data_IF_339464239956
#
_entry.id   IF_339464239956
#
_cell.length_a   1.000
_cell.length_b   1.000
_cell.length_c   1.000
_cell.angle_alpha   90.00
_cell.angle_beta   90.00
_cell.angle_gamma   90.00
#
_symmetry.space_group_name_H-M   'P 1'
#
loop_
_entity.id
_entity.type
_entity.pdbx_description
1 polymer ?
#
# COMPACT_ATOMS: atom_id res chain seq x y z
N UNK A 1 -19.33 9.27 -3.48
CA UNK A 1 -18.72 9.31 -4.88
C UNK A 1 -19.37 8.69 -6.20
N UNK A 2 -19.82 9.50 -6.68
CA UNK A 2 -20.86 8.49 -7.94
C UNK A 2 -19.99 9.46 -9.06
N UNK A 3 -18.78 8.89 -9.50
CA UNK A 3 -18.54 10.19 -10.80
C UNK A 3 -17.97 9.44 -11.77
N UNK A 4 -17.95 8.08 -12.13
CA UNK A 4 -17.69 7.09 -12.98
C UNK A 4 -16.41 6.78 -12.70
N UNK A 5 -15.28 7.29 -12.13
CA UNK A 5 -13.81 6.77 -12.14
C UNK A 5 -13.56 6.39 -10.92
N UNK A 6 -12.77 5.36 -11.21
CA UNK A 6 -12.05 4.50 -10.84
C UNK A 6 -11.02 4.64 -9.50
N UNK A 7 -11.36 4.61 -8.38
CA UNK A 7 -10.06 5.29 -7.11
C UNK A 7 -9.60 3.63 -6.68
N UNK A 8 -8.18 4.31 -6.64
CA UNK A 8 -7.67 2.89 -6.40
C UNK A 8 -6.83 2.67 -4.92
N UNK A 9 -6.86 4.37 -3.86
CA UNK A 9 -6.15 4.17 -3.02
C UNK A 9 -6.13 5.41 -1.96
N UNK A 10 -6.51 5.79 -0.87
CA UNK A 10 -6.66 6.62 0.01
C UNK A 10 -5.82 6.53 1.10
N UNK A 11 -5.27 7.68 1.52
CA UNK A 11 -4.60 8.18 2.96
C UNK A 11 -4.74 9.37 3.76
N UNK A 12 -5.43 9.26 4.16
CA UNK A 12 -5.42 10.57 5.61
C UNK A 12 -4.34 11.27 6.25
N UNK A 13 -4.20 12.30 6.40
CA UNK A 13 -3.08 13.12 7.02
C UNK A 13 -3.29 14.54 7.57
N UNK A 14 -2.85 15.57 7.75
CA UNK A 14 -2.88 17.03 7.79
C UNK A 14 -4.28 17.40 7.55
N UNK A 15 -5.49 16.77 8.57
CA UNK A 15 -6.41 16.74 8.82
C UNK A 15 -7.61 16.46 7.15
N UNK A 16 -7.26 16.03 6.70
CA UNK A 16 -7.67 15.25 5.41
C UNK A 16 -7.32 13.84 4.50
N UNK A 17 -8.65 13.81 3.98
CA UNK A 17 -8.48 12.19 3.20
C UNK A 17 -7.97 13.25 1.75
N UNK A 18 -7.33 11.82 1.39
CA UNK A 18 -6.92 12.42 0.00
C UNK A 18 -6.77 10.86 -0.88
N UNK A 19 -7.91 10.55 -1.71
CA UNK A 19 -8.18 9.40 -2.31
C UNK A 19 -7.22 9.76 -4.25
N UNK A 20 -6.64 8.50 -4.81
CA UNK A 20 -6.07 8.62 -6.16
C UNK A 20 -7.00 7.57 -6.77
N UNK A 21 -6.48 7.93 -8.31
CA UNK A 21 -7.22 6.94 -9.08
C UNK A 21 -7.21 6.95 -10.52
N UNK A 22 -7.61 6.57 -11.53
CA UNK A 22 -7.97 6.58 -12.63
C UNK A 22 -7.72 7.89 -13.37
N UNK A 23 -6.62 7.84 -14.70
CA UNK A 23 -7.05 8.91 -15.45
C UNK A 23 -5.82 10.31 -14.59
N UNK A 24 -5.05 9.93 -13.35
CA UNK A 24 -4.75 10.92 -12.96
C UNK A 24 -5.29 11.28 -11.63
N UNK A 25 -6.39 11.18 -11.35
CA UNK A 25 -7.73 12.32 -10.46
C UNK A 25 -7.27 11.75 -9.33
N UNK A 26 -7.05 12.81 -8.53
CA UNK A 26 -7.35 13.19 -6.98
C UNK A 26 -8.23 13.80 -6.67
N UNK A 27 -8.83 13.32 -5.42
CA UNK A 27 -9.41 13.89 -4.26
C UNK A 27 -9.73 14.19 -3.02
N UNK A 28 -9.64 15.28 -2.97
CA UNK A 28 -9.68 15.40 -1.23
C UNK A 28 -11.20 15.94 -0.34
N UNK A 29 -11.02 15.70 0.86
CA UNK A 29 -12.50 15.54 1.65
C UNK A 29 -11.86 15.88 3.04
N UNK A 30 -12.45 16.66 4.06
CA UNK A 30 -12.19 17.11 5.44
C UNK A 30 -13.10 15.79 6.45
N UNK A 31 -14.17 15.61 5.45
CA UNK A 31 -15.37 14.41 6.56
C UNK A 31 -15.34 13.14 5.91
N UNK A 32 -14.44 12.87 4.62
CA UNK A 32 -14.63 11.59 4.45
C UNK A 32 -16.14 11.12 3.44
N UNK A 33 -17.13 12.64 3.39
CA UNK A 33 -18.29 12.28 2.82
C UNK A 33 -18.22 13.06 1.58
N UNK A 34 -17.93 14.49 1.63
CA UNK A 34 -18.02 16.06 0.46
C UNK A 34 -16.67 15.72 -0.02
N UNK A 35 -16.07 15.35 -1.28
CA UNK A 35 -15.13 14.85 -1.84
C UNK A 35 -15.47 16.27 -3.05
N UNK A 36 -13.82 17.24 -3.35
CA UNK A 36 -13.44 17.65 -4.34
C UNK A 36 -12.51 17.48 -5.00
N UNK A 37 -12.66 16.90 -6.11
CA UNK A 37 -11.88 15.93 -7.54
C UNK A 37 -11.19 17.38 -8.58
N UNK A 38 -9.02 16.72 -8.33
CA UNK A 38 -8.76 17.72 -9.99
C UNK A 38 -7.87 16.43 -10.16
N UNK A 39 -7.70 16.60 -11.71
CA UNK A 39 -6.68 16.03 -12.30
C UNK A 39 -5.57 16.76 -12.58
N UNK A 40 -4.22 15.82 -12.04
CA UNK A 40 -2.98 16.84 -12.20
C UNK A 40 -2.12 16.06 -13.06
N UNK A 41 -2.26 14.94 -13.42
CA UNK A 41 -1.38 13.86 -14.52
C UNK A 41 -2.43 13.12 -15.51
N UNK A 42 -1.79 12.89 -16.73
CA UNK A 42 -2.80 12.16 -17.44
C UNK A 42 -2.67 10.21 -17.16
N UNK A 43 -1.98 9.75 -15.82
CA UNK A 43 -2.13 8.66 -16.03
C UNK A 43 -2.25 8.04 -14.43
N UNK A 44 -3.14 6.74 -14.44
CA UNK A 44 -3.42 6.20 -12.94
C UNK A 44 -2.48 6.41 -12.14
N UNK A 45 -3.00 6.46 -10.74
CA UNK A 45 -2.08 6.99 -9.34
C UNK A 45 -2.78 5.66 -8.49
N UNK A 46 -1.72 4.37 -8.21
CA UNK A 46 -2.48 3.28 -7.90
C UNK A 46 -2.15 3.51 -6.30
N UNK A 47 -1.27 4.25 -5.68
CA UNK A 47 -1.12 4.13 -4.24
C UNK A 47 -0.58 5.55 -3.94
N UNK A 48 -0.89 5.76 -2.59
CA UNK A 48 -1.38 6.82 -1.90
C UNK A 48 -0.47 7.02 -0.35
N UNK A 49 0.47 7.65 0.46
CA UNK A 49 0.88 7.37 1.78
C UNK A 49 0.80 8.87 2.57
N UNK A 50 0.49 9.47 3.24
CA UNK A 50 1.14 10.02 4.19
C UNK A 50 2.05 9.88 5.48
N UNK A 51 3.09 10.81 5.53
CA UNK A 51 3.70 10.41 6.25
C UNK A 51 5.30 11.55 6.24
N UNK A 52 6.26 11.89 7.38
CA UNK A 52 6.91 12.93 7.37
C UNK A 52 6.21 14.52 6.67
N UNK A 53 5.00 14.79 7.22
CA UNK A 53 3.80 15.90 6.56
C UNK A 53 3.96 16.25 5.22
N UNK A 54 3.98 14.96 4.67
CA UNK A 54 3.33 14.79 3.79
C UNK A 54 2.56 13.73 2.69
N UNK A 55 1.96 14.21 1.59
CA UNK A 55 1.62 12.93 1.04
C UNK A 55 2.74 12.51 -0.29
N UNK A 56 2.56 11.33 -0.49
CA UNK A 56 3.45 10.71 -1.35
C UNK A 56 2.92 9.94 -2.17
N UNK A 57 3.25 10.27 -3.30
CA UNK A 57 2.43 8.88 -4.61
C UNK A 57 3.37 8.46 -5.50
N UNK A 58 3.66 7.08 -5.35
CA UNK A 58 5.00 6.61 -6.14
C UNK A 58 3.84 5.96 -7.32
N UNK A 59 4.70 6.61 -8.82
CA UNK A 59 4.03 6.25 -9.95
C UNK A 59 5.05 5.32 -11.36
N UNK A 60 5.18 4.53 -11.31
CA UNK A 60 6.41 3.91 -12.02
C UNK A 60 7.62 5.10 -12.02
N UNK A 61 7.92 5.84 -13.14
CA UNK A 61 9.36 6.64 -13.47
C UNK A 61 8.98 7.94 -12.22
N UNK A 62 7.70 7.98 -11.81
CA UNK A 62 7.75 9.40 -10.98
C UNK A 62 7.02 9.49 -9.39
N UNK A 63 7.10 10.40 -9.35
CA UNK A 63 6.89 10.39 -7.85
C UNK A 63 6.10 12.12 -7.75
N UNK A 64 4.96 12.14 -6.93
CA UNK A 64 4.55 13.28 -6.82
C UNK A 64 4.35 13.29 -5.36
N UNK A 65 4.24 14.71 -4.52
CA UNK A 65 4.54 14.82 -3.29
C UNK A 65 3.47 16.20 -3.23
N UNK A 66 2.97 16.29 -1.75
CA UNK A 66 2.34 17.48 -1.64
C UNK A 66 2.07 17.60 0.05
N UNK A 67 1.82 18.32 0.61
CA UNK A 67 2.01 18.89 2.06
C UNK A 67 0.59 19.38 2.43
N UNK A 68 -0.58 19.64 1.57
CA UNK A 68 -1.72 20.12 1.70
C UNK A 68 -2.74 18.89 0.82
N UNK A 69 -2.52 17.92 0.30
CA UNK A 69 -2.85 16.97 -0.50
C UNK A 69 -3.78 17.94 -1.92
N UNK A 70 -3.45 19.27 -2.31
CA UNK A 70 -4.11 20.01 -3.06
C UNK A 70 -2.70 20.16 -4.15
N UNK A 71 -1.18 21.10 -3.67
CA UNK A 71 -0.85 21.51 -4.57
C UNK A 71 0.19 19.96 -4.61
N UNK A 72 0.91 19.86 -5.80
CA UNK A 72 1.33 19.01 -6.18
C UNK A 72 2.35 19.20 -6.96
N UNK A 73 3.64 18.75 -6.50
CA UNK A 73 5.00 18.91 -6.85
C UNK A 73 5.43 17.38 -7.74
N UNK A 74 5.74 17.42 -8.98
CA UNK A 74 6.54 16.00 -9.59
C UNK A 74 7.60 15.83 -9.86
N UNK A 75 8.41 14.88 -9.22
CA UNK A 75 9.55 14.49 -9.23
C UNK A 75 10.23 13.26 -10.11
N UNK A 76 11.28 13.06 -10.31
CA UNK A 76 11.77 11.89 -11.44
C UNK A 76 11.88 10.53 -9.76
N UNK A 77 11.41 9.44 -10.40
CA UNK A 77 11.49 8.17 -9.00
C UNK A 77 12.84 7.65 -9.92
N UNK A 78 13.91 8.38 -9.64
CA UNK A 78 15.22 7.47 -9.54
C UNK A 78 15.79 6.12 -8.66
N UNK A 79 14.86 5.73 -7.91
CA UNK A 79 14.43 4.18 -7.53
C UNK A 79 14.11 3.06 -8.68
N UNK A 80 12.93 3.41 -9.65
CA UNK A 80 12.61 3.21 -10.68
C UNK A 80 13.69 1.98 -11.17
N UNK A 81 12.91 0.51 -11.45
CA UNK A 81 14.00 -0.27 -11.83
C UNK A 81 13.72 -1.13 -13.01
N UNK A 82 12.69 -0.56 -13.54
CA UNK A 82 11.95 -0.90 -14.83
C UNK A 82 10.35 -1.35 -14.13
N UNK A 83 9.43 -2.06 -15.30
CA UNK A 83 8.07 -2.38 -15.40
C UNK A 83 7.63 -3.42 -13.72
N UNK A 84 6.80 -2.27 -12.83
CA UNK A 84 6.13 -3.48 -11.88
C UNK A 84 4.65 -3.86 -12.69
N UNK A 85 4.58 -5.08 -12.94
CA UNK A 85 3.48 -5.37 -13.38
C UNK A 85 2.61 -5.55 -12.74
N UNK A 86 2.40 -4.96 -11.85
CA UNK A 86 0.92 -5.19 -10.74
C UNK A 86 1.14 -4.11 -9.54
N UNK A 87 0.50 -4.30 -8.23
CA UNK A 87 -0.18 -3.79 -7.29
C UNK A 87 1.32 -2.95 -6.50
N UNK A 88 1.12 -1.72 -6.46
CA UNK A 88 1.71 -0.81 -5.55
C UNK A 88 1.24 -0.59 -4.09
N UNK A 89 1.99 -0.85 -3.06
CA UNK A 89 1.62 -0.73 -1.61
C UNK A 89 2.40 0.19 -1.04
N UNK A 90 2.28 1.12 -0.23
CA UNK A 90 3.02 2.92 0.31
C UNK A 90 2.84 2.57 2.29
N UNK A 91 4.05 2.26 2.46
CA UNK A 91 3.59 3.25 3.93
C UNK A 91 4.59 3.83 4.33
N UNK A 92 4.38 4.92 5.44
CA UNK A 92 5.73 5.45 6.19
C UNK A 92 5.22 4.93 7.60
N UNK A 93 6.55 4.59 8.05
CA UNK A 93 7.06 4.53 9.49
C UNK A 93 8.45 4.38 9.52
N UNK A 94 9.28 4.41 10.89
CA UNK A 94 10.12 4.24 11.15
C UNK A 94 11.09 5.75 10.29
N UNK A 95 10.50 6.68 10.33
CA UNK A 95 10.99 7.66 9.69
C UNK A 95 11.06 7.74 8.13
N UNK A 96 10.78 6.20 7.59
CA UNK A 96 11.22 6.50 6.29
C UNK A 96 9.78 5.58 5.28
N UNK A 97 9.25 6.42 4.29
CA UNK A 97 8.85 5.11 3.35
C UNK A 97 9.20 4.33 2.48
N UNK A 98 8.06 3.39 2.51
CA UNK A 98 8.51 2.25 2.10
C UNK A 98 7.50 1.78 0.68
N UNK A 99 8.00 1.35 -0.10
CA UNK A 99 7.09 0.66 -1.00
C UNK A 99 7.62 -0.43 -1.52
N UNK A 100 6.37 -1.57 -1.35
CA UNK A 100 6.44 -2.98 -1.64
C UNK A 100 5.73 -3.00 -3.54
N UNK A 101 6.44 -3.99 -3.98
CA UNK A 101 5.83 -4.45 -4.95
C UNK A 101 6.33 -5.59 -5.54
N UNK A 102 5.80 -5.93 -6.89
CA UNK A 102 6.11 -7.39 -7.34
C UNK A 102 6.89 -7.47 -8.95
N UNK A 103 7.36 -8.21 -9.57
CA UNK A 103 8.22 -8.30 -10.75
C UNK A 103 8.01 -9.81 -11.01
N UNK A 104 7.49 -10.34 -11.54
CA UNK A 104 7.80 -11.76 -12.24
C UNK A 104 6.83 -12.43 -10.67
N UNK A 105 7.34 -13.19 -9.93
CA UNK A 105 7.16 -14.44 -8.69
C UNK A 105 7.87 -13.67 -7.42
N UNK A 106 8.26 -12.64 -7.57
CA UNK A 106 9.89 -12.22 -6.82
C UNK A 106 9.24 -10.39 -6.39
N UNK A 107 9.47 -9.77 -4.49
CA UNK A 107 8.87 -9.57 -3.76
C UNK A 107 10.22 -8.30 -4.21
N UNK A 108 10.14 -6.88 -4.14
CA UNK A 108 10.66 -5.76 -4.27
C UNK A 108 10.33 -4.88 -3.52
N UNK A 109 11.34 -4.22 -2.87
CA UNK A 109 11.23 -2.78 -2.00
C UNK A 109 12.18 -1.70 -2.57
N UNK A 110 11.60 -0.69 -2.55
CA UNK A 110 12.48 0.37 -2.44
C UNK A 110 11.28 1.46 -1.20
N UNK A 111 12.72 2.13 -0.69
CA UNK A 111 12.62 2.97 0.15
C UNK A 111 13.45 4.67 0.23
N UNK A 112 12.59 5.65 0.94
CA UNK A 112 12.84 7.22 0.92
C UNK A 112 12.66 7.17 2.19
N UNK A 113 13.53 8.42 2.79
CA UNK A 113 13.02 9.29 3.96
C UNK A 113 12.86 10.75 3.85
N UNK A 114 12.77 11.36 2.61
CA UNK A 114 11.88 12.48 2.14
C UNK A 114 10.81 12.28 1.10
N UNK A 115 10.20 11.06 0.51
CA UNK A 115 9.53 10.85 -0.13
C UNK A 115 9.50 11.65 -1.71
N UNK A 116 11.06 12.15 -2.05
CA UNK A 116 11.29 12.42 -3.25
C UNK A 116 12.38 11.28 -3.50
N UNK A 117 13.52 11.57 -2.92
CA UNK A 117 14.64 10.45 -3.40
C UNK A 117 14.72 9.17 -2.88
N UNK A 118 14.47 8.08 -3.96
CA UNK A 118 14.03 6.73 -3.61
C UNK A 118 15.19 5.90 -3.88
N UNK A 119 15.95 5.04 -3.57
CA UNK A 119 16.38 3.95 -3.40
C UNK A 119 16.34 2.81 -4.05
N UNK A 120 17.35 2.58 -4.84
CA UNK A 120 17.14 1.72 -6.39
C UNK A 120 16.57 0.30 -5.76
N UNK A 121 15.55 -0.25 -6.19
CA UNK A 121 14.41 -1.56 -5.88
C UNK A 121 15.66 -2.90 -6.08
N UNK A 122 15.29 -3.21 -4.64
CA UNK A 122 15.98 -4.56 -4.11
C UNK A 122 14.67 -5.35 -4.24
N UNK A 123 15.22 -6.85 -4.81
CA UNK A 123 14.27 -8.09 -4.51
C UNK A 123 14.64 -8.62 -2.85
N UNK A 124 13.94 -8.58 -2.13
CA UNK A 124 14.15 -8.95 -0.76
C UNK A 124 13.31 -10.40 -0.47
N UNK A 125 12.57 -10.96 -1.12
CA UNK A 125 11.31 -11.98 -1.03
C UNK A 125 11.29 -13.13 -2.09
N UNK A 126 11.20 -13.82 -2.14
CA UNK A 126 11.10 -14.87 -3.36
C UNK A 126 9.16 -15.17 -3.41
N UNK A 127 8.59 -14.51 -3.29
CA UNK A 127 7.13 -14.18 -3.65
C UNK A 127 6.63 -12.90 -3.61
N UNK A 128 6.06 -12.20 -4.45
CA UNK A 128 4.96 -11.43 -4.53
C UNK A 128 4.57 -10.40 -3.65
N UNK A 129 5.00 -8.82 -3.24
CA UNK A 129 4.16 -8.47 -1.97
C UNK A 129 3.05 -7.49 -3.05
N UNK A 130 2.13 -7.23 -2.35
CA UNK A 130 0.67 -6.51 -2.31
C UNK A 130 0.58 -5.32 -1.54
N UNK A 131 0.67 -5.38 -0.27
CA UNK A 131 0.18 -4.54 0.85
C UNK A 131 1.46 -4.58 1.70
N UNK A 132 1.63 -3.03 2.30
CA UNK A 132 2.71 -2.90 3.26
C UNK A 132 2.01 -1.68 4.25
N UNK A 133 2.20 -2.22 5.42
CA UNK A 133 1.74 -1.48 6.50
C UNK A 133 2.94 -1.82 7.97
N UNK A 134 2.87 -0.26 8.59
CA UNK A 134 3.86 0.14 9.91
C UNK A 134 3.39 -0.22 11.32
N UNK A 135 3.80 -1.05 11.97
CA UNK A 135 3.73 -0.92 13.92
C UNK A 135 4.84 -1.30 13.51
N UNK A 136 5.76 -2.82 13.02
CA UNK A 136 6.60 -2.96 12.15
C UNK A 136 6.61 -2.79 10.94
N UNK A 137 7.21 -2.99 9.86
CA UNK A 137 7.29 -3.37 8.49
C UNK A 137 7.00 -4.83 8.23
N UNK A 138 5.08 -5.03 7.92
CA UNK A 138 4.73 -6.17 7.10
C UNK A 138 3.95 -5.93 6.06
N UNK A 139 5.08 -6.71 5.06
CA UNK A 139 4.25 -6.71 4.24
C UNK A 139 4.04 -8.54 3.72
N UNK A 140 2.62 -7.94 3.08
CA UNK A 140 1.51 -8.90 2.45
C UNK A 140 1.66 -9.40 0.84
N UNK A 141 1.34 -10.95 1.04
CA UNK A 141 0.75 -11.36 -0.54
C UNK A 141 0.50 -12.32 -1.21
N UNK A 142 1.00 -12.78 -2.10
CA UNK A 142 0.44 -14.33 -2.67
C UNK A 142 0.93 -16.00 -1.94
N UNK A 143 -0.27 -16.42 -2.19
CA UNK A 143 -0.05 -17.64 -1.35
C UNK A 143 0.31 -17.60 -0.06
N UNK A 144 -0.23 -16.67 0.91
CA UNK A 144 -0.38 -16.56 1.98
C UNK A 144 0.95 -16.02 2.78
N UNK A 145 1.84 -15.70 1.76
CA UNK A 145 3.22 -15.08 2.62
C UNK A 145 3.20 -13.81 3.28
N UNK A 146 3.96 -13.57 4.25
CA UNK A 146 4.20 -12.66 4.93
C UNK A 146 5.60 -12.28 5.15
N UNK A 147 5.99 -11.27 4.86
CA UNK A 147 7.52 -10.98 5.00
C UNK A 147 7.54 -9.77 6.20
N UNK A 148 8.49 -9.47 7.02
CA UNK A 148 8.70 -8.40 8.04
C UNK A 148 9.67 -7.77 7.96
N UNK A 149 9.89 -6.33 8.57
CA UNK A 149 11.33 -5.37 8.67
C UNK A 149 11.48 -4.83 10.07
N UNK A 150 12.14 -4.56 10.13
CA UNK A 150 11.97 -3.56 11.65
C UNK A 150 12.39 -2.34 11.03
N UNK A 151 13.14 -2.04 9.90
CA UNK A 151 14.23 -0.94 9.28
C UNK A 151 13.41 -0.55 7.90
N UNK A 152 12.57 -1.76 7.38
CA UNK A 152 12.06 -1.37 5.74
C UNK A 152 13.46 -1.65 4.59
N UNK A 153 14.66 -2.05 5.10
CA UNK A 153 15.16 -2.49 4.25
C UNK A 153 15.50 -3.66 4.03
N UNK A 154 16.03 -4.46 5.33
CA UNK A 154 16.29 -5.90 5.75
C UNK A 154 15.26 -6.94 5.87
N UNK A 155 14.45 -7.37 4.77
CA UNK A 155 13.33 -7.87 5.50
C UNK A 155 13.60 -9.18 5.44
N UNK A 156 12.96 -10.07 6.25
CA UNK A 156 13.04 -11.92 6.60
C UNK A 156 11.18 -12.24 6.65
N UNK A 157 11.19 -13.30 5.89
CA UNK A 157 10.04 -14.25 5.99
C UNK A 157 9.65 -14.36 7.67
N UNK A 158 8.59 -14.04 7.51
CA UNK A 158 7.83 -14.34 8.89
C UNK A 158 6.97 -15.64 8.90
N UNK A 159 6.09 -15.59 8.22
CA UNK A 159 5.42 -17.28 8.24
C UNK A 159 4.50 -17.49 6.44
N UNK A 160 4.23 -17.94 6.10
CA UNK A 160 3.06 -18.69 5.37
C UNK A 160 1.92 -18.57 5.87
N UNK A 161 0.66 -18.26 5.69
CA UNK A 161 -0.25 -18.32 6.41
C UNK A 161 -1.48 -19.09 5.47
N UNK A 162 -1.82 -20.19 5.53
CA UNK A 162 -2.62 -20.55 4.63
C UNK A 162 -2.36 -20.36 3.02
N UNK A 163 -3.02 -20.42 2.35
CA UNK A 163 -2.78 -20.47 1.10
C UNK A 163 -3.20 -19.30 0.10
N UNK A 164 -3.84 -18.28 1.01
CA UNK A 164 -4.79 -16.84 0.53
C UNK A 164 -3.56 -15.90 -0.11
N UNK A 165 -4.21 -15.48 -1.01
CA UNK A 165 -3.50 -13.82 -1.63
C UNK A 165 -4.08 -13.03 -0.29
N UNK A 166 -2.81 -12.67 0.13
CA UNK A 166 -3.04 -11.40 1.30
C UNK A 166 -2.76 -10.22 0.20
N UNK A 167 -4.46 -9.17 -0.01
CA UNK A 167 -4.44 -7.99 -0.96
C UNK A 167 -3.86 -7.15 0.16
N UNK A 168 -4.17 -6.75 1.16
CA UNK A 168 -4.08 -5.22 1.95
C UNK A 168 -3.88 -6.22 3.33
N UNK A 169 -2.76 -4.85 4.48
CA UNK A 169 -2.92 -5.05 5.30
C UNK A 169 -3.08 -3.88 6.79
N UNK A 170 -3.07 -3.25 6.73
CA UNK A 170 -3.30 -2.38 8.37
C UNK A 170 -2.54 -2.53 9.43
N UNK A 171 -2.24 -1.16 10.18
CA UNK A 171 -2.13 -1.33 11.75
C UNK A 171 -2.71 -0.25 12.51
N UNK A 172 -3.02 -0.22 13.61
CA UNK A 172 -3.45 0.57 14.21
C UNK A 172 -4.53 -0.27 15.71
N UNK A 173 -4.23 0.72 16.59
CA UNK A 173 -4.91 0.29 17.84
C UNK A 173 -3.37 -1.22 18.54
N UNK A 174 -2.48 -1.15 17.80
CA UNK A 174 -1.38 -2.29 18.47
C UNK A 174 -1.81 -3.99 17.53
N UNK A 175 -2.42 -3.50 16.44
CA UNK A 175 -3.13 -4.38 16.13
C UNK A 175 -3.09 -4.49 14.72
N UNK A 176 -2.22 -5.83 13.95
CA UNK A 176 -2.57 -6.33 12.38
C UNK A 176 -3.56 -6.27 12.04
N UNK A 177 -3.94 -5.88 10.86
CA UNK A 177 -5.18 -6.28 9.96
C UNK A 177 -5.04 -7.29 8.94
N UNK A 178 -4.99 -8.15 8.20
CA UNK A 178 -5.07 -8.57 7.07
C UNK A 178 -5.97 -9.03 6.49
N UNK A 179 -6.42 -8.40 4.91
CA UNK A 179 -7.44 -9.05 4.26
C UNK A 179 -6.90 -9.74 2.78
N UNK A 180 -7.76 -10.35 2.19
CA UNK A 180 -7.30 -11.27 0.74
C UNK A 180 -8.33 -11.68 0.88
N UNK A 181 -8.07 -12.64 -0.28
CA UNK A 181 -9.37 -13.73 -1.50
C UNK A 181 -8.92 -15.26 -0.81
N UNK A 182 -9.16 -16.29 -0.80
CA UNK A 182 -9.46 -17.34 -1.14
C UNK A 182 -9.04 -18.11 -2.27
N UNK A 183 -9.66 -17.58 -3.47
CA UNK A 183 -9.44 -17.74 -4.84
C UNK A 183 -9.36 -15.99 -5.56
N UNK A 184 -8.54 -16.03 -6.89
CA UNK A 184 -8.38 -15.26 -7.51
C UNK A 184 -9.80 -14.40 -7.67
N UNK A 185 -11.24 -14.72 -7.59
CA UNK A 185 -12.25 -14.10 -7.80
C UNK A 185 -12.91 -14.55 -6.78
N UNK A 186 -12.98 -15.13 -5.27
CA UNK A 186 -13.70 -15.32 -4.21
C UNK A 186 -12.84 -15.83 -3.17
N UNK A 187 -14.30 -15.75 -2.62
CA UNK A 187 -13.75 -15.84 -0.58
C UNK A 187 -13.12 -14.74 0.33
N UNK A 188 -13.76 -13.57 0.76
CA UNK A 188 -13.06 -12.63 1.87
C UNK A 188 -12.53 -13.24 2.94
N UNK A 189 -11.18 -12.69 3.37
CA UNK A 189 -10.59 -13.23 4.25
C UNK A 189 -10.16 -12.90 5.09
N UNK A 190 -9.84 -12.70 6.61
CA UNK A 190 -9.62 -11.43 7.41
C UNK A 190 -8.47 -12.99 8.48
N UNK A 191 -6.92 -12.23 8.75
CA UNK A 191 -6.28 -12.95 9.73
C UNK A 191 -6.14 -11.63 10.72
N UNK A 192 -5.45 -11.77 11.90
CA UNK A 192 -4.80 -10.22 12.55
C UNK A 192 -3.50 -11.17 13.75
N UNK A 193 -2.96 -9.95 13.86
CA UNK A 193 -1.39 -10.31 14.44
C UNK A 193 -1.27 -9.32 15.56
N UNK A 194 -1.18 -9.65 17.02
CA UNK A 194 -0.90 -8.20 17.29
C UNK A 194 1.03 -7.80 17.26
N UNK A 195 1.69 -8.23 17.36
CA UNK A 195 3.22 -8.41 16.84
C UNK A 195 3.47 -8.46 15.37
N UNK A 196 3.06 -8.97 14.78
CA UNK A 196 3.25 -8.89 13.31
C UNK A 196 4.21 -10.66 13.08
N UNK A 197 3.71 -11.39 13.82
CA UNK A 197 5.01 -12.83 13.83
C UNK A 197 3.81 -13.84 14.34
N UNK A 198 2.89 -13.69 14.39
CA UNK A 198 1.87 -14.82 15.61
C UNK A 198 1.01 -14.58 14.69
N UNK A 199 -0.02 -14.80 13.81
CA UNK A 199 -1.08 -14.57 13.38
C UNK A 199 -2.31 -15.49 13.68
N UNK A 200 -3.79 -15.29 13.61
CA UNK A 200 -4.38 -16.27 13.77
C UNK A 200 -5.14 -16.91 12.58
N UNK A 201 -5.83 -17.53 12.96
CA UNK A 201 -6.23 -18.39 11.55
C UNK A 201 -6.74 -18.09 10.57
N UNK A 202 -6.96 -18.22 9.29
CA UNK A 202 -7.70 -16.99 7.89
C UNK A 202 -9.08 -17.62 8.62
N UNK A 203 -9.74 -16.43 8.95
CA UNK A 203 -11.24 -16.32 9.10
C UNK A 203 -12.17 -16.06 7.41
N UNK A 204 -12.82 -16.43 7.41
CA UNK A 204 -13.64 -16.39 6.19
C UNK A 204 -14.93 -15.42 6.34
N UNK A 205 -14.60 -14.49 6.31
CA UNK A 205 -16.25 -13.64 6.39
C UNK A 205 -17.60 -13.23 5.11
N UNK A 206 -16.91 -13.43 3.74
CA UNK A 206 -17.80 -13.44 2.59
C UNK A 206 -17.19 -14.71 1.90
N UNK A 207 -18.25 -15.75 1.03
CA UNK A 207 -18.21 -16.90 0.72
C UNK A 207 -17.36 -16.38 -1.08
N UNK A 208 -18.16 -14.95 -1.28
CA UNK A 208 -18.22 -14.63 -3.01
C UNK A 208 -17.35 -13.76 -3.38
N UNK A 209 -17.02 -12.53 -2.22
CA UNK A 209 -16.37 -11.41 -2.54
C UNK A 209 -14.84 -11.27 -1.99
N UNK A 210 -14.08 -10.80 -2.73
CA UNK A 210 -12.55 -10.39 -2.50
C UNK A 210 -12.42 -9.09 -1.71
N UNK A 211 -11.51 -9.24 -0.58
CA UNK A 211 -11.27 -7.85 0.18
C UNK A 211 -10.40 -7.69 -0.57
N UNK A 212 -10.49 -6.21 -1.02
CA UNK A 212 -8.88 -5.66 -1.54
C UNK A 212 -7.75 -4.33 -1.08
N UNK A 213 -8.97 -4.30 0.30
CA UNK A 213 -8.00 -2.76 1.15
C UNK A 213 -8.63 -3.46 2.58
N UNK A 214 -8.21 -2.56 3.55
CA UNK A 214 -8.25 -2.18 4.74
C UNK A 214 -7.65 -1.42 5.28
N UNK A 215 -8.16 -0.29 6.25
CA UNK A 215 -7.83 0.83 6.90
C UNK A 215 -7.62 0.34 8.34
N UNK A 216 -6.79 1.26 8.94
CA UNK A 216 -7.32 1.43 10.81
C UNK A 216 -7.27 2.67 11.27
N UNK A 217 -8.32 2.57 12.09
CA UNK A 217 -8.56 3.95 12.83
C UNK A 217 -7.38 3.96 14.35
#
# INVERSE_FOLDING_TARGET
>A
MNDGNAWYAVAYGNGKFVAVGSGGNIATSIDGINWSIKSIISYDLDCITYGNEKFVICKSDKVLVSADGITWSTYSNNGYSGESTGYNSLCYGNGRFVKVYYKGSYGYVNTSTDGINWTPAKQVVGFNLKGVAYGKFVAVGFGGNIAISTDGINWSESKQIGTKTWNAVAYGNRKFIIVGCGTYNGGGYITTSDDGLNWSSPEQLDATNTFHGVCAI
#
